data_IF_058590613051
#
_entry.id   IF_058590613051
#
_cell.length_a   1.000
_cell.length_b   1.000
_cell.length_c   1.000
_cell.angle_alpha   90.00
_cell.angle_beta   90.00
_cell.angle_gamma   90.00
#
_symmetry.space_group_name_H-M   'P 1'
#
loop_
_entity.id
_entity.type
_entity.pdbx_description
1 polymer ?
#
# COMPACT_ATOMS: atom_id res chain seq x y z
N UNK A 1 4.95 2.02 45.83
CA UNK A 1 3.76 1.46 44.38
C UNK A 1 2.92 2.43 43.89
N UNK A 2 3.78 3.57 43.71
CA UNK A 2 2.96 4.65 43.43
C UNK A 2 3.52 4.88 41.85
N UNK A 3 4.76 4.62 41.10
CA UNK A 3 5.42 4.92 39.72
C UNK A 3 5.19 3.66 38.53
N UNK A 4 4.33 2.55 38.89
CA UNK A 4 4.01 2.56 37.97
C UNK A 4 2.33 2.49 37.38
N UNK A 5 1.73 3.51 38.17
CA UNK A 5 0.91 4.14 37.49
C UNK A 5 0.61 4.80 36.30
N UNK A 6 1.86 5.33 36.42
CA UNK A 6 2.13 6.30 35.40
C UNK A 6 2.51 6.54 34.19
N UNK A 7 2.90 5.30 34.04
CA UNK A 7 3.19 4.23 32.63
C UNK A 7 1.83 4.33 32.13
N UNK A 8 0.38 3.88 32.46
CA UNK A 8 -0.33 3.07 32.30
C UNK A 8 -1.37 4.42 31.56
N UNK A 9 -1.12 5.61 31.35
CA UNK A 9 -2.04 6.84 31.01
C UNK A 9 -0.89 7.07 29.72
N UNK A 10 -0.24 6.90 28.99
CA UNK A 10 0.78 6.81 27.94
C UNK A 10 0.60 5.63 27.32
N UNK A 11 -0.50 4.58 26.95
CA UNK A 11 -0.58 3.86 26.55
C UNK A 11 -2.16 3.37 25.68
N UNK A 12 -2.93 4.92 26.04
CA UNK A 12 -3.96 4.61 25.52
C UNK A 12 -4.29 5.89 24.52
N UNK A 13 -3.11 5.75 23.44
CA UNK A 13 -3.84 6.41 22.24
C UNK A 13 -3.50 5.54 21.00
N UNK A 14 -3.17 4.33 21.24
CA UNK A 14 -2.96 2.99 20.20
C UNK A 14 -4.25 2.80 19.94
N UNK A 15 -5.74 2.91 19.77
CA UNK A 15 -7.09 2.29 19.86
C UNK A 15 -7.78 3.39 18.77
N UNK A 16 -8.36 4.35 18.61
CA UNK A 16 -8.88 5.34 18.19
C UNK A 16 -8.26 5.98 16.87
N UNK A 17 -8.15 4.57 16.04
CA UNK A 17 -7.94 4.91 13.87
C UNK A 17 -8.95 3.99 13.86
N UNK A 18 -10.27 3.62 14.29
CA UNK A 18 -11.26 3.07 13.26
C UNK A 18 -11.93 4.41 12.96
N UNK A 19 -11.05 5.19 11.97
CA UNK A 19 -12.05 5.56 11.44
C UNK A 19 -12.33 5.62 10.32
N UNK A 20 -13.55 5.15 10.06
CA UNK A 20 -14.29 5.39 8.57
C UNK A 20 -13.70 5.06 7.13
N UNK A 21 -13.62 3.15 7.23
CA UNK A 21 -13.51 3.38 5.71
C UNK A 21 -14.14 4.28 4.90
N UNK A 22 -13.82 5.64 4.98
CA UNK A 22 -14.24 6.29 3.47
C UNK A 22 -14.28 5.78 2.27
N UNK A 23 -15.12 5.40 1.33
CA UNK A 23 -15.34 4.87 0.02
C UNK A 23 -14.73 6.19 -0.24
N UNK A 24 -13.57 7.06 -0.71
CA UNK A 24 -12.94 7.57 -1.10
C UNK A 24 -12.51 7.03 -2.52
N UNK A 25 -13.15 7.36 -3.61
CA UNK A 25 -13.55 6.25 -5.02
C UNK A 25 -12.06 7.36 -5.92
N UNK A 26 -10.96 6.36 -6.11
CA UNK A 26 -9.95 7.07 -7.22
C UNK A 26 -10.87 7.65 -8.06
N UNK A 27 -10.00 8.71 -8.57
CA UNK A 27 -10.20 9.32 -9.85
C UNK A 27 -10.21 8.86 -10.94
N UNK A 28 -10.87 9.29 -12.27
CA UNK A 28 -11.16 7.87 -13.50
C UNK A 28 -9.63 7.61 -13.84
N UNK A 29 -8.86 8.95 -13.95
CA UNK A 29 -7.54 8.72 -14.50
C UNK A 29 -7.00 7.86 -13.45
N UNK A 30 -6.84 8.23 -11.93
CA UNK A 30 -6.11 7.01 -11.32
C UNK A 30 -6.15 5.61 -11.00
N UNK A 31 -8.17 5.56 -11.25
CA UNK A 31 -8.07 4.34 -11.52
C UNK A 31 -7.66 3.44 -13.20
N UNK A 32 -7.35 3.88 -14.09
CA UNK A 32 -7.44 3.62 -15.98
C UNK A 32 -5.73 3.46 -15.47
N UNK A 33 -4.77 4.29 -14.58
CA UNK A 33 -3.79 3.91 -14.35
C UNK A 33 -3.03 2.70 -13.67
N UNK A 34 -4.43 2.36 -12.47
CA UNK A 34 -4.26 1.32 -11.56
C UNK A 34 -4.72 0.25 -12.74
N UNK A 35 -5.34 -0.17 -13.42
CA UNK A 35 -5.74 -1.15 -14.63
C UNK A 35 -4.77 -1.51 -15.66
N UNK A 36 -3.87 -0.21 -15.91
CA UNK A 36 -2.68 -0.33 -16.90
C UNK A 36 -1.63 -1.14 -16.27
N UNK A 37 -1.00 -0.26 -14.68
CA UNK A 37 -0.05 -1.00 -13.94
C UNK A 37 -0.60 -2.92 -13.80
N UNK A 38 -1.88 -3.15 -13.55
CA UNK A 38 -2.16 -4.71 -13.10
C UNK A 38 -2.18 -5.24 -14.39
N UNK A 39 -2.28 -4.78 -15.76
CA UNK A 39 -2.51 -4.94 -16.56
C UNK A 39 -0.77 -5.79 -16.99
N UNK A 40 0.18 -4.69 -16.70
CA UNK A 40 1.27 -4.86 -17.16
C UNK A 40 1.70 -6.33 -16.37
N UNK A 41 1.01 -6.15 -14.74
CA UNK A 41 1.67 -7.56 -13.88
C UNK A 41 1.10 -8.55 -14.41
N UNK A 42 -0.15 -8.67 -14.91
CA UNK A 42 -0.19 -9.69 -15.52
C UNK A 42 -0.14 -10.51 -16.62
N UNK A 43 0.51 -9.30 -17.51
CA UNK A 43 1.71 -10.25 -18.26
C UNK A 43 2.82 -10.31 -17.94
N UNK A 44 3.64 -9.90 -17.39
CA UNK A 44 4.85 -10.09 -16.78
C UNK A 44 4.99 -11.29 -15.80
N UNK A 45 4.03 -11.42 -14.52
CA UNK A 45 3.72 -12.69 -13.97
C UNK A 45 2.55 -13.71 -13.78
N UNK A 46 1.96 -13.75 -15.07
CA UNK A 46 0.86 -14.61 -15.09
C UNK A 46 0.01 -14.95 -14.28
N UNK A 47 -0.65 -13.65 -14.38
CA UNK A 47 -1.41 -13.58 -13.39
C UNK A 47 -3.21 -14.06 -13.70
N UNK A 48 -3.77 -14.73 -12.75
CA UNK A 48 -4.71 -15.51 -13.03
C UNK A 48 -6.08 -14.06 -12.83
N UNK A 49 -7.34 -14.38 -13.62
CA UNK A 49 -8.11 -13.35 -13.21
C UNK A 49 -8.65 -12.86 -11.79
N UNK A 50 -8.31 -13.77 -10.93
CA UNK A 50 -8.83 -13.61 -9.72
C UNK A 50 -7.55 -12.52 -9.16
N UNK A 51 -6.64 -13.20 -9.11
CA UNK A 51 -5.16 -12.61 -8.91
C UNK A 51 -5.47 -10.56 -9.38
N UNK A 52 -5.50 -10.86 -10.81
CA UNK A 52 -5.94 -9.60 -11.15
C UNK A 52 -6.65 -8.06 -10.38
N UNK A 53 -7.96 -9.29 -9.91
CA UNK A 53 -9.00 -8.61 -9.47
C UNK A 53 -8.54 -8.07 -8.12
N UNK A 54 -7.88 -8.92 -7.21
CA UNK A 54 -7.31 -8.53 -6.12
C UNK A 54 -6.33 -7.51 -6.08
N UNK A 55 -5.56 -7.37 -7.02
CA UNK A 55 -4.18 -6.62 -7.41
C UNK A 55 -4.47 -5.18 -7.20
N UNK A 56 -5.97 -5.25 -8.39
CA UNK A 56 -6.34 -4.05 -8.77
C UNK A 56 -6.89 -3.03 -6.97
N UNK A 57 -7.40 -3.97 -6.31
CA UNK A 57 -7.87 -3.64 -4.96
C UNK A 57 -6.73 -3.07 -4.05
N UNK A 58 -5.53 -4.31 -4.14
CA UNK A 58 -4.83 -3.85 -3.21
C UNK A 58 -3.85 -2.23 -4.13
N UNK A 59 -3.86 -2.49 -5.06
CA UNK A 59 -3.01 -1.18 -5.21
C UNK A 59 -4.16 0.28 -5.39
N UNK A 60 -5.24 0.00 -5.22
CA UNK A 60 -6.63 1.31 -5.10
C UNK A 60 -6.40 1.84 -3.60
N UNK A 61 -6.10 0.36 -2.89
CA UNK A 61 -6.38 1.35 -1.33
C UNK A 61 -4.44 1.42 -1.15
N UNK A 62 -3.51 1.16 -1.59
CA UNK A 62 -2.52 1.85 -1.73
C UNK A 62 -2.16 2.95 -2.37
N UNK A 63 -3.13 3.39 -3.05
CA UNK A 63 -3.08 5.05 -3.87
C UNK A 63 -3.97 5.67 -2.89
N UNK A 64 -4.77 5.19 -2.34
CA UNK A 64 -6.03 5.72 -1.20
C UNK A 64 -4.79 6.52 0.04
N UNK A 65 -4.35 5.28 0.77
CA UNK A 65 -3.81 5.29 1.71
C UNK A 65 -2.30 6.26 1.46
N UNK A 66 -2.01 6.52 0.54
CA UNK A 66 -0.83 7.68 -0.47
C UNK A 66 -1.76 8.77 -0.57
N UNK A 67 -2.73 9.05 -0.77
CA UNK A 67 -3.67 9.98 -0.97
C UNK A 67 -3.83 10.89 -0.13
N UNK A 68 -4.67 10.27 1.25
CA UNK A 68 -4.23 10.86 2.81
C UNK A 68 -3.37 11.00 3.25
N UNK A 69 -2.22 10.49 3.10
CA UNK A 69 -1.10 10.77 3.69
C UNK A 69 -0.64 12.00 3.33
N UNK A 70 -0.53 12.19 1.72
CA UNK A 70 -0.27 13.65 1.24
C UNK A 70 -1.17 14.70 1.47
N UNK A 71 -2.40 14.82 2.22
CA UNK A 71 -3.21 15.87 2.37
C UNK A 71 -2.63 15.87 4.06
N UNK A 72 -2.14 14.66 4.91
CA UNK A 72 -1.92 15.10 6.26
C UNK A 72 -0.61 15.69 6.54
N UNK A 73 0.87 15.16 5.58
CA UNK A 73 2.30 15.65 6.12
C UNK A 73 2.62 16.11 4.79
N UNK A 74 3.40 17.46 5.40
CA UNK A 74 3.85 17.77 4.70
C UNK A 74 5.05 17.55 2.81
N UNK A 75 5.25 18.17 2.18
CA UNK A 75 5.42 17.29 0.86
C UNK A 75 6.70 17.42 0.88
N UNK A 76 7.58 16.65 1.04
CA UNK A 76 8.85 15.76 1.19
C UNK A 76 9.10 15.66 2.47
N UNK A 77 8.58 15.49 3.63
CA UNK A 77 8.84 15.42 5.04
C UNK A 77 9.12 13.96 5.20
N UNK A 78 9.87 14.10 6.39
CA UNK A 78 10.19 12.86 6.79
C UNK A 78 9.33 12.13 7.29
N UNK A 79 8.17 12.40 7.77
CA UNK A 79 6.59 12.09 7.83
C UNK A 79 5.77 11.47 6.67
N UNK A 80 6.03 11.84 5.76
CA UNK A 80 5.43 11.59 4.51
C UNK A 80 5.85 10.62 4.19
N UNK A 81 7.44 10.32 3.94
CA UNK A 81 8.23 9.45 3.84
C UNK A 81 7.73 8.17 4.92
N UNK A 82 8.16 8.24 5.99
CA UNK A 82 8.03 6.96 6.66
C UNK A 82 6.44 6.22 6.44
N UNK A 83 5.19 6.96 6.79
CA UNK A 83 3.63 7.26 5.95
C UNK A 83 3.60 5.98 5.07
N UNK A 84 4.46 6.86 4.09
CA UNK A 84 4.36 6.23 2.71
C UNK A 84 4.87 4.91 2.59
N UNK A 85 6.22 4.67 3.04
CA UNK A 85 7.20 3.18 3.19
C UNK A 85 6.21 2.80 3.94
N UNK A 86 5.52 2.64 5.32
CA UNK A 86 4.64 1.83 6.02
C UNK A 86 3.61 1.16 5.33
N UNK A 87 2.70 2.14 4.31
CA UNK A 87 1.63 1.71 3.16
C UNK A 87 1.75 0.93 2.19
N UNK A 88 3.58 1.15 1.65
CA UNK A 88 4.10 0.17 0.83
C UNK A 88 4.73 -1.33 1.66
N UNK A 89 5.26 -1.41 2.60
CA UNK A 89 5.27 -2.15 3.43
C UNK A 89 3.92 -3.28 3.67
N UNK A 90 2.73 -2.55 3.98
CA UNK A 90 1.87 -3.13 4.20
C UNK A 90 1.36 -4.25 3.14
N UNK A 91 1.43 -2.80 2.14
CA UNK A 91 0.69 -3.79 0.47
C UNK A 91 1.55 -4.81 -0.15
N UNK A 92 2.82 -4.53 -0.01
CA UNK A 92 4.02 -5.96 -0.12
C UNK A 92 3.50 -7.13 0.58
N UNK A 93 2.68 -7.16 1.59
CA UNK A 93 2.48 -7.76 2.45
C UNK A 93 1.35 -8.95 2.00
N UNK A 94 0.23 -8.14 1.79
CA UNK A 94 -1.06 -8.30 0.98
C UNK A 94 -0.56 -9.20 -0.37
N UNK A 95 0.43 -8.09 -1.37
CA UNK A 95 0.52 -8.79 -2.41
C UNK A 95 1.01 -10.27 -2.60
N UNK A 96 2.08 -10.81 -1.30
CA UNK A 96 3.08 -11.68 -1.15
C UNK A 96 1.38 -13.20 -0.67
N UNK A 97 0.43 -12.55 -0.15
CA UNK A 97 -0.97 -13.65 0.04
C UNK A 97 -1.89 -13.59 -0.96
N UNK A 98 -1.42 -12.93 -2.68
CA UNK A 98 -1.75 -13.21 -3.44
C UNK A 98 -1.11 -13.77 -4.78
N UNK A 99 -0.25 -13.57 -4.65
CA UNK A 99 0.63 -13.46 -6.28
C UNK A 99 2.11 -14.67 -5.17
N UNK A 100 2.33 -16.02 -5.99
CA UNK A 100 3.52 -16.59 -5.66
C UNK A 100 4.64 -16.04 -5.89
N UNK A 101 5.64 -16.91 -4.80
CA UNK A 101 7.27 -16.32 -5.00
C UNK A 101 7.93 -16.08 -6.81
N UNK A 102 7.19 -17.36 -7.24
CA UNK A 102 8.06 -17.22 -8.70
C UNK A 102 7.15 -15.88 -9.21
N UNK A 103 6.04 -15.55 -9.24
CA UNK A 103 5.28 -14.54 -9.71
C UNK A 103 6.14 -13.41 -9.32
N UNK A 104 5.96 -12.81 -7.87
CA UNK A 104 7.05 -11.88 -7.08
C UNK A 104 8.58 -12.07 -7.96
N UNK A 105 9.26 -13.18 -7.84
CA UNK A 105 10.40 -12.83 -8.34
C UNK A 105 10.26 -12.35 -10.09
N UNK A 106 9.90 -12.49 -10.99
CA UNK A 106 9.29 -11.96 -11.94
C UNK A 106 8.98 -10.45 -12.62
N UNK A 107 8.29 -10.16 -11.38
CA UNK A 107 8.01 -8.81 -11.20
C UNK A 107 9.59 -7.88 -10.70
N UNK A 108 10.21 -8.57 -9.74
CA UNK A 108 11.13 -8.13 -9.04
C UNK A 108 12.45 -7.94 -9.91
N UNK A 109 12.59 -8.62 -11.39
CA UNK A 109 13.10 -8.99 -12.24
C UNK A 109 13.20 -8.08 -13.29
N UNK A 110 11.98 -7.11 -13.74
CA UNK A 110 11.23 -6.64 -14.46
C UNK A 110 11.38 -5.55 -14.18
N UNK A 111 11.08 -5.24 -12.90
CA UNK A 111 11.32 -3.80 -11.83
C UNK A 111 12.18 -3.35 -12.27
N UNK A 112 13.53 -4.15 -11.59
CA UNK A 112 14.87 -3.58 -11.88
C UNK A 112 15.40 -3.94 -13.33
N UNK A 113 15.02 -4.40 -14.59
CA UNK A 113 15.38 -4.41 -15.78
C UNK A 113 15.11 -2.49 -16.50
N UNK A 114 14.09 -2.37 -15.95
CA UNK A 114 13.09 -1.00 -16.38
C UNK A 114 13.91 -0.02 -15.50
N UNK A 115 14.47 -0.19 -14.64
CA UNK A 115 15.79 1.21 -13.86
C UNK A 115 16.96 1.29 -14.17
N UNK A 116 17.42 0.11 -14.88
CA UNK A 116 18.35 0.12 -15.35
C UNK A 116 18.39 0.38 -17.22
N UNK A 117 17.14 0.79 -17.81
CA UNK A 117 17.14 1.67 -18.96
C UNK A 117 16.94 3.13 -18.78
#
# INVERSE_FOLDING_TARGET
MKKQILKLTMMICALALMTNVNAQKLSKKAQDAVKQEVTEMAQVMDLSQDQQNQMIELKTQLRLKNAKASKEHAKGSQELKDVRKANMQAYMADMKKVCTKEQMAKWQKHKKAQKNK
#
